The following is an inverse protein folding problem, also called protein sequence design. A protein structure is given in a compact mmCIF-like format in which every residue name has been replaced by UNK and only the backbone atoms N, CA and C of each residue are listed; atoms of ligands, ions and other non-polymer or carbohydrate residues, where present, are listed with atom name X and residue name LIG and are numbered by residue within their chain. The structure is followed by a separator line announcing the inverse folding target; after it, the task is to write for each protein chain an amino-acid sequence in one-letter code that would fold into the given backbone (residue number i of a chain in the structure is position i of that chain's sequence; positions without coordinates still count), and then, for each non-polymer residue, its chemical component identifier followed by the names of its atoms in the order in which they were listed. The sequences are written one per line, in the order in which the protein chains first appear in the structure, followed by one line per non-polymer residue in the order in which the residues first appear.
data_IF_992269206830
#
_entry.id   IF_992269206830
#
_cell.length_a   1.000
_cell.length_b   1.000
_cell.length_c   1.000
_cell.angle_alpha   90.00
_cell.angle_beta   90.00
_cell.angle_gamma   90.00
#
_symmetry.space_group_name_H-M   'P 1'
#
loop_
_entity.id
_entity.type
_entity.pdbx_description
1 polymer ?
#
# COMPACT_ATOMS: atom_id res chain seq x y z
N UNK A 1 14.47 11.68 8.50
CA UNK A 1 14.36 13.33 9.09
C UNK A 1 13.33 13.28 10.08
N UNK A 2 13.27 13.96 10.98
CA UNK A 2 12.51 14.43 11.57
C UNK A 2 10.88 15.28 10.78
N UNK A 3 9.63 14.45 11.07
CA UNK A 3 8.13 15.05 10.73
C UNK A 3 7.55 15.71 11.02
N UNK A 4 7.02 16.82 10.58
CA UNK A 4 6.17 17.98 11.12
C UNK A 4 5.11 17.86 11.51
N UNK A 5 4.50 17.51 12.17
CA UNK A 5 2.96 17.28 12.80
C UNK A 5 2.12 18.84 12.33
N UNK A 6 1.03 17.88 10.76
CA UNK A 6 0.18 18.96 10.22
C UNK A 6 -1.38 19.40 10.83
N UNK A 7 -1.38 18.75 12.29
CA UNK A 7 -2.34 18.63 13.15
C UNK A 7 -2.20 19.95 14.16
N UNK A 8 -0.79 19.60 14.63
CA UNK A 8 -0.22 21.00 15.73
C UNK A 8 1.32 21.76 15.41
N UNK A 9 1.31 21.14 14.60
CA UNK A 9 2.85 21.83 14.25
C UNK A 9 4.10 21.52 15.03
N UNK A 10 3.81 20.43 15.64
CA UNK A 10 5.32 19.90 16.19
C UNK A 10 6.34 19.33 15.56
N UNK A 11 7.77 19.57 15.19
CA UNK A 11 8.20 19.18 14.42
C UNK A 11 9.72 18.52 15.03
N UNK A 12 9.59 17.76 16.12
CA UNK A 12 10.59 17.05 17.12
C UNK A 12 9.92 15.66 16.74
N UNK A 13 9.03 15.10 15.96
CA UNK A 13 8.50 13.61 15.55
C UNK A 13 10.13 12.74 15.51
N UNK A 14 10.28 11.71 15.96
CA UNK A 14 11.50 11.00 15.24
C UNK A 14 10.96 10.36 13.79
N UNK A 15 12.62 9.99 13.07
CA UNK A 15 12.10 9.43 11.86
C UNK A 15 11.58 7.75 12.00
N UNK A 16 10.82 7.40 11.59
CA UNK A 16 9.83 6.21 11.88
C UNK A 16 8.82 6.45 12.82
N UNK A 17 8.88 7.31 13.87
CA UNK A 17 7.19 7.96 14.66
C UNK A 17 5.83 7.68 13.92
N UNK A 18 5.30 6.69 13.83
CA UNK A 18 3.62 6.83 13.19
C UNK A 18 2.92 7.83 14.23
N UNK A 19 3.16 8.51 15.25
CA UNK A 19 2.76 9.11 15.87
C UNK A 19 3.26 10.56 16.26
N UNK A 20 2.58 11.61 16.10
CA UNK A 20 2.88 13.01 17.18
C UNK A 20 3.16 12.91 18.49
N UNK A 21 4.49 12.99 18.72
CA UNK A 21 4.22 13.00 20.55
C UNK A 21 3.84 13.80 21.14
N UNK A 22 3.04 15.30 20.19
CA UNK A 22 2.73 16.10 21.10
C UNK A 22 1.44 15.95 21.22
N UNK A 23 0.27 15.86 20.05
CA UNK A 23 -0.86 15.68 20.11
C UNK A 23 -1.65 14.20 19.72
N UNK A 24 -0.78 13.49 19.12
CA UNK A 24 -1.29 12.05 18.89
C UNK A 24 -1.14 11.50 18.00
N UNK A 25 -1.62 12.84 16.89
CA UNK A 25 -1.85 12.48 15.08
C UNK A 25 -1.29 11.34 14.63
N UNK A 26 -1.82 10.42 14.18
CA UNK A 26 -1.19 9.19 13.17
C UNK A 26 -0.91 9.34 12.06
N UNK A 27 0.82 9.40 11.42
CA UNK A 27 1.21 9.80 10.27
C UNK A 27 1.42 8.35 9.75
N UNK A 28 0.73 8.26 8.44
CA UNK A 28 0.67 7.24 7.65
C UNK A 28 1.51 7.02 6.34
N UNK A 29 2.16 8.21 6.04
CA UNK A 29 2.41 8.44 4.68
C UNK A 29 1.39 7.90 3.68
N UNK A 30 2.44 8.13 1.92
CA UNK A 30 2.02 7.62 1.38
C UNK A 30 2.44 6.14 0.40
N UNK A 31 1.59 5.35 0.31
CA UNK A 31 1.85 4.00 -0.35
C UNK A 31 2.22 4.32 -1.51
N UNK A 32 3.73 4.08 -2.24
CA UNK A 32 4.01 3.88 -3.84
C UNK A 32 4.20 2.63 -4.22
N UNK A 33 3.60 2.16 -5.21
CA UNK A 33 3.50 1.09 -5.76
C UNK A 33 3.95 1.00 -7.04
N UNK A 34 5.25 0.19 -7.05
CA UNK A 34 6.15 0.58 -8.20
C UNK A 34 6.29 -1.03 -8.61
N UNK A 35 5.79 -0.68 -10.60
CA UNK A 35 6.47 -1.99 -11.17
C UNK A 35 7.67 -2.49 -11.63
N UNK A 36 7.10 -3.72 -11.07
CA UNK A 36 8.58 -4.55 -11.46
C UNK A 36 9.13 -4.63 -12.97
N UNK A 37 7.92 -4.32 -13.82
CA UNK A 37 7.84 -4.58 -15.07
C UNK A 37 8.10 -3.61 -15.75
N UNK A 38 7.56 -2.13 -15.30
CA UNK A 38 7.55 -1.26 -16.18
C UNK A 38 8.26 -0.13 -15.68
N UNK A 39 8.87 -0.21 -14.09
CA UNK A 39 9.12 0.80 -13.30
C UNK A 39 7.91 1.76 -13.05
N UNK A 40 7.01 2.01 -13.21
CA UNK A 40 5.40 2.69 -13.50
C UNK A 40 5.00 3.16 -12.02
N UNK A 41 4.72 4.24 -11.52
CA UNK A 41 4.75 4.20 -10.08
C UNK A 41 2.83 4.60 -9.52
N UNK A 42 2.21 4.63 -8.87
CA UNK A 42 1.20 4.57 -8.42
C UNK A 42 1.00 4.98 -7.04
N UNK A 43 1.15 6.46 -6.18
CA UNK A 43 1.29 7.02 -5.41
C UNK A 43 -0.79 6.48 -4.90
N UNK A 44 -0.34 6.23 -3.83
CA UNK A 44 -1.60 6.23 -2.96
C UNK A 44 -1.62 6.88 -1.58
N UNK A 45 -2.69 8.10 -1.48
CA UNK A 45 -2.64 8.69 -0.29
C UNK A 45 -3.91 8.76 0.59
N UNK A 46 -4.59 8.25 0.32
CA UNK A 46 -5.82 7.52 0.41
C UNK A 46 -6.49 6.18 0.17
N UNK A 47 -7.51 5.65 1.12
CA UNK A 47 -8.07 4.16 1.49
C UNK A 47 -8.49 3.89 -0.17
N UNK A 48 -7.86 3.00 -0.74
CA UNK A 48 -7.90 2.95 -2.47
C UNK A 48 -8.19 1.30 -2.81
N UNK A 49 -9.03 0.68 -3.39
CA UNK A 49 -9.05 -0.37 -4.44
C UNK A 49 -8.68 -0.22 -5.51
N UNK A 50 -7.69 -1.03 -5.86
CA UNK A 50 -6.40 -1.16 -6.62
C UNK A 50 -6.97 -2.37 -7.01
N UNK A 51 -7.31 -2.12 -8.63
CA UNK A 51 -7.94 -3.04 -9.53
C UNK A 51 -7.23 -3.11 -11.08
N UNK A 52 -7.88 -3.89 -11.98
CA UNK A 52 -7.68 -3.91 -13.49
C UNK A 52 -7.13 -2.60 -14.09
N UNK A 53 -8.57 -1.55 -13.76
CA UNK A 53 -8.26 -0.42 -14.23
C UNK A 53 -6.63 0.79 -13.87
N UNK A 54 -6.90 0.76 -12.12
CA UNK A 54 -6.00 1.19 -11.66
C UNK A 54 -4.58 0.55 -12.37
N UNK A 55 -4.03 -0.92 -12.31
CA UNK A 55 -2.95 -1.32 -13.23
C UNK A 55 -2.54 -0.90 -14.30
N UNK A 56 -3.81 -0.76 -15.32
CA UNK A 56 -3.69 -0.13 -16.79
C UNK A 56 -2.76 0.76 -17.05
N UNK A 57 -2.59 1.56 -15.64
CA UNK A 57 -2.12 3.20 -16.05
C UNK A 57 -0.89 3.17 -16.01
N UNK A 58 0.02 1.77 -15.11
CA UNK A 58 1.34 1.71 -14.79
C UNK A 58 2.14 0.49 -15.00
N UNK A 59 1.35 -1.12 -14.65
CA UNK A 59 1.92 -2.11 -14.17
C UNK A 59 1.79 -2.95 -15.60
N UNK A 60 2.17 -2.00 -16.35
CA UNK A 60 2.22 -3.28 -17.97
C UNK A 60 1.27 -4.13 -18.60
N UNK A 61 1.24 -5.24 -19.43
CA UNK A 61 0.60 -6.15 -19.68
C UNK A 61 -0.45 -6.73 -18.38
N UNK A 62 0.34 -7.33 -17.27
CA UNK A 62 -0.10 -7.85 -16.43
C UNK A 62 -1.36 -8.17 -15.94
N UNK A 63 -2.06 -6.39 -16.48
CA UNK A 63 -3.11 -5.85 -15.43
C UNK A 63 -4.02 -7.03 -15.78
N UNK A 64 -4.10 -7.33 -17.34
CA UNK A 64 -5.10 -7.95 -17.58
C UNK A 64 -5.29 -9.80 -16.88
N UNK A 65 -4.51 -9.92 -15.83
CA UNK A 65 -5.16 -11.15 -14.71
C UNK A 65 -5.31 -10.50 -13.42
N UNK A 66 -6.08 -9.24 -13.54
CA UNK A 66 -5.84 -8.70 -12.64
C UNK A 66 -7.89 -8.54 -12.40
N UNK A 67 -8.46 -8.95 -10.86
CA UNK A 67 -9.84 -8.79 -10.72
C UNK A 67 -10.19 -6.98 -10.76
N UNK A 68 -11.23 -6.55 -10.54
CA UNK A 68 -11.28 -5.22 -10.55
C UNK A 68 -12.67 -5.07 -9.20
N UNK A 69 -12.22 -4.66 -8.05
CA UNK A 69 -10.93 -4.73 -7.93
C UNK A 69 -10.45 -6.05 -7.15
N UNK A 70 -9.04 -5.81 -7.14
CA UNK A 70 -8.43 -6.94 -6.98
C UNK A 70 -7.31 -7.06 -5.32
N UNK A 71 -7.57 -5.66 -5.00
CA UNK A 71 -6.96 -5.45 -3.29
C UNK A 71 -7.44 -4.42 -3.01
N UNK A 72 -7.09 -4.17 -1.47
CA UNK A 72 -7.77 -2.77 -0.61
C UNK A 72 -6.54 -2.55 -0.18
N UNK A 73 -6.46 -1.06 -0.37
CA UNK A 73 -5.33 -0.21 1.14
C UNK A 73 -6.43 0.20 1.75
N UNK A 74 -5.72 0.56 2.75
CA UNK A 74 -6.26 0.91 3.70
C UNK A 74 -5.48 1.54 4.75
N UNK A 75 -5.52 2.95 5.54
CA UNK A 75 -5.24 3.33 6.49
C UNK A 75 -5.33 2.63 7.55
N UNK A 76 -4.75 2.37 8.53
CA UNK A 76 -4.71 1.72 10.12
C UNK A 76 -4.15 2.67 11.38
N UNK A 77 -5.76 3.25 11.08
CA UNK A 77 -6.08 4.70 12.17
C UNK A 77 -5.90 4.22 13.72
N UNK A 78 -5.33 3.08 14.10
CA UNK A 78 -4.92 2.75 15.32
C UNK A 78 -3.69 2.48 15.09
N UNK A 79 -2.97 1.55 14.88
CA UNK A 79 -1.57 1.54 14.75
C UNK A 79 -0.32 2.48 14.05
N UNK A 80 -1.21 3.32 13.05
CA UNK A 80 -0.52 3.81 12.05
C UNK A 80 -0.14 3.04 10.56
N UNK A 81 0.29 3.66 9.99
CA UNK A 81 0.59 3.27 8.69
C UNK A 81 -0.75 2.47 7.79
N UNK A 82 -0.36 2.03 6.76
CA UNK A 82 -1.01 1.04 5.94
C UNK A 82 -1.25 -0.55 5.40
N UNK A 83 -2.51 -0.73 5.16
CA UNK A 83 -2.88 -2.27 5.53
C UNK A 83 -3.15 -2.83 3.70
N UNK A 84 -3.19 -4.24 3.44
CA UNK A 84 -3.41 -4.64 2.52
C UNK A 84 -4.68 -5.71 2.61
N UNK A 85 -5.62 -6.17 1.96
CA UNK A 85 -6.72 -6.98 1.72
C UNK A 85 -6.94 -7.05 0.58
N UNK A 86 -7.15 -8.83 0.33
CA UNK A 86 -7.56 -9.41 -0.79
C UNK A 86 -9.20 -8.60 -1.17
N UNK A 87 -9.61 -8.55 -2.53
CA UNK A 87 -10.72 -7.58 -2.96
C UNK A 87 -12.15 -8.94 -2.58
N UNK A 88 -12.72 -8.58 -1.97
CA UNK A 88 -14.13 -9.87 -2.49
C UNK A 88 -14.68 -10.30 -3.66
N UNK A 89 -14.17 -11.68 -4.51
CA UNK A 89 -14.38 -11.81 -5.14
C UNK A 89 -13.37 -11.75 -6.71
N UNK A 90 -12.58 -11.32 -5.85
CA UNK A 90 -10.88 -11.62 -6.42
C UNK A 90 -10.63 -13.28 -7.40
N UNK A 91 -10.78 -13.22 -8.61
CA UNK A 91 -10.73 -14.81 -8.77
C UNK A 91 -8.97 -15.15 -8.69
N UNK A 92 -8.15 -14.72 -8.73
CA UNK A 92 -6.96 -14.32 -8.65
C UNK A 92 -6.42 -14.16 -7.19
N UNK A 93 -5.78 -14.81 -6.37
CA UNK A 93 -5.43 -14.97 -5.46
C UNK A 93 -4.09 -13.59 -5.07
N UNK A 94 -4.40 -12.55 -4.39
CA UNK A 94 -3.37 -11.61 -4.26
C UNK A 94 -2.30 -12.28 -2.82
N UNK A 95 -0.95 -11.75 -3.33
CA UNK A 95 -0.15 -12.76 -2.97
C UNK A 95 1.12 -11.62 -1.94
N UNK A 96 1.06 -11.21 -0.50
CA UNK A 96 2.54 -10.37 -0.25
C UNK A 96 3.30 -11.26 0.08
N UNK A 97 4.41 -10.92 -0.37
CA UNK A 97 5.89 -11.32 -0.11
C UNK A 97 6.28 -13.04 -0.48
N UNK A 98 5.02 -12.88 -1.51
CA UNK A 98 4.62 -14.57 -1.61
C UNK A 98 3.92 -15.42 -1.04
N UNK A 99 3.41 -14.66 0.10
CA UNK A 99 2.21 -15.72 1.26
C UNK A 99 0.47 -14.67 0.16
N UNK A 100 0.17 -15.94 0.22
CA UNK A 100 -1.53 -15.93 -0.36
C UNK A 100 -2.22 -14.86 0.64
N UNK A 101 -2.53 -13.76 0.47
CA UNK A 101 -3.58 -12.70 1.76
C UNK A 101 -4.94 -13.84 1.65
N UNK A 102 -5.09 -14.16 2.97
CA UNK A 102 -6.05 -14.28 3.53
C UNK A 102 -7.21 -13.51 3.59
N UNK A 103 -8.99 -13.42 3.83
CA UNK A 103 -9.95 -12.69 3.50
C UNK A 103 -9.26 -11.61 5.08
N UNK A 104 -8.46 -11.50 5.86
CA UNK A 104 -8.06 -10.22 6.87
C UNK A 104 -6.90 -9.80 5.96
N UNK A 105 -7.04 -8.39 6.67
CA UNK A 105 -6.03 -7.65 6.30
C UNK A 105 -5.04 -8.08 6.62
N UNK A 106 -3.74 -7.43 6.01
CA UNK A 106 -2.51 -7.57 6.83
C UNK A 106 -1.78 -6.09 6.70
N UNK A 107 -0.57 -5.93 7.20
CA UNK A 107 0.34 -5.07 7.66
C UNK A 107 1.23 -4.47 6.14
N UNK A 108 1.07 -3.31 5.68
CA UNK A 108 1.81 -3.47 4.58
C UNK A 108 2.73 -2.47 5.25
N UNK A 109 3.95 -3.02 4.60
CA UNK A 109 5.37 -2.64 4.72
C UNK A 109 6.05 -2.00 3.94
N UNK A 110 7.21 -1.18 3.69
CA UNK A 110 8.66 -0.60 2.73
C UNK A 110 9.24 -1.52 2.28
N UNK A 111 8.76 -2.00 1.05
CA UNK A 111 10.00 -3.07 0.09
C UNK A 111 9.44 -4.34 0.01
N UNK A 112 7.92 -4.21 0.73
CA UNK A 112 6.88 -5.43 0.35
C UNK A 112 6.78 -5.65 -0.93
N UNK A 113 6.43 -7.02 -1.95
CA UNK A 113 6.18 -7.62 -2.88
C UNK A 113 4.56 -7.65 -2.86
N UNK A 114 3.47 -6.71 -3.70
CA UNK A 114 2.36 -7.60 -3.90
C UNK A 114 3.07 -8.01 -5.51
N UNK A 115 1.68 -9.40 -5.84
CA UNK A 115 1.62 -10.25 -6.53
C UNK A 115 0.41 -10.83 -6.53
N UNK A 116 0.02 -10.95 -8.22
CA UNK A 116 -1.19 -11.83 -8.79
C UNK A 116 -0.96 -13.21 -8.94
N UNK A 117 -1.44 -14.08 -8.35
CA UNK A 117 -1.08 -15.50 -8.15
C UNK A 117 0.20 -15.48 -8.27
N UNK A 118 0.96 -16.54 -8.33
CA UNK A 118 2.38 -17.16 -8.12
C UNK A 118 3.35 -16.07 -8.66
N UNK A 119 3.17 -15.18 -9.92
CA UNK A 119 4.23 -14.43 -10.36
C UNK A 119 3.64 -13.77 -11.56
N UNK A 120 2.58 -13.12 -11.53
CA UNK A 120 2.71 -11.92 -11.91
C UNK A 120 2.09 -10.61 -11.64
N UNK A 121 1.99 -9.46 -12.06
CA UNK A 121 2.31 -8.11 -11.71
C UNK A 121 2.88 -8.10 -10.41
N UNK A 122 4.48 -8.10 -10.64
CA UNK A 122 5.13 -7.57 -9.45
C UNK A 122 4.75 -6.25 -9.00
N UNK A 123 4.51 -5.91 -7.81
CA UNK A 123 4.07 -4.27 -7.83
C UNK A 123 5.46 -4.36 -5.89
N UNK A 124 6.23 -3.39 -6.28
CA UNK A 124 7.19 -3.36 -5.13
C UNK A 124 6.62 -1.91 -4.39
N UNK A 125 6.06 -1.92 -3.18
CA UNK A 125 5.70 -1.06 -2.08
C UNK A 125 6.75 -0.20 -1.57
N UNK A 126 6.58 1.10 -1.69
CA UNK A 126 7.52 2.11 -1.17
C UNK A 126 6.54 3.39 -0.43
N UNK A 127 7.05 3.14 0.98
CA UNK A 127 6.23 4.17 1.99
C UNK A 127 7.09 5.46 2.07
N UNK A 128 6.00 6.62 1.74
CA UNK A 128 6.94 7.60 1.41
C UNK A 128 6.35 8.40 2.78
N UNK A 129 6.97 9.36 3.80
CA UNK A 129 6.81 10.07 4.88
C UNK A 129 6.99 11.28 4.90
#
# INVERSE_FOLDING_TARGET
MAWKCPQCGFSGNEPGSRRCESCGFVHFGKVVLVSTETAGRLTVAVDTAIGQRLLRSFAGGDHAYAADPQFLLSRDLVEGGWRIAPAPGAKNPTLLNGVELTADSAPLEDAATISIGPSRLRLRVEIEG
#
